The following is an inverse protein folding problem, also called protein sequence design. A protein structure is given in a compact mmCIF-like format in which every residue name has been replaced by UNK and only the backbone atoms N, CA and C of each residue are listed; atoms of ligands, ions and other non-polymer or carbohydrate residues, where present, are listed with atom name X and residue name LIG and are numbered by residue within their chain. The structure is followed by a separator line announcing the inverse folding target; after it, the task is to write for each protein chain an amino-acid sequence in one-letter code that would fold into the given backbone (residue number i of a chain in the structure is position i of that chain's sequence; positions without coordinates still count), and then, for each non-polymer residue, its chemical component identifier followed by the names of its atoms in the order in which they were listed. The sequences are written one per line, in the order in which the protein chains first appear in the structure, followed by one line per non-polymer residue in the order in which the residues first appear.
data_IF_029828329099
#
_entry.id   IF_029828329099
#
_cell.length_a   1.000
_cell.length_b   1.000
_cell.length_c   1.000
_cell.angle_alpha   90.00
_cell.angle_beta   90.00
_cell.angle_gamma   90.00
#
_symmetry.space_group_name_H-M   'P 1'
#
loop_
_entity.id
_entity.type
_entity.pdbx_description
1 polymer ?
#
# COMPACT_ATOMS: atom_id res chain seq x y z
N UNK A 1 4.25 -0.35 0.29
CA UNK A 1 5.49 -0.99 1.50
C UNK A 1 5.41 -2.11 0.81
N UNK A 2 6.83 -2.57 1.18
CA UNK A 2 7.80 -4.09 0.74
C UNK A 2 6.98 -4.66 0.56
N UNK A 3 5.93 -5.60 1.09
CA UNK A 3 5.23 -6.14 1.19
C UNK A 3 4.07 -6.47 -0.08
N UNK A 4 3.48 -5.13 -0.73
CA UNK A 4 2.81 -5.43 -1.69
C UNK A 4 2.50 -6.32 -2.62
N UNK A 5 3.76 -6.44 -3.26
CA UNK A 5 3.80 -7.40 -4.38
C UNK A 5 3.67 -8.91 -3.99
N UNK A 6 4.28 -8.98 -2.58
CA UNK A 6 4.10 -10.10 -2.16
C UNK A 6 3.13 -10.38 -1.84
N UNK A 7 2.03 -10.02 -1.31
CA UNK A 7 1.08 -9.99 -1.03
C UNK A 7 0.03 -10.72 -2.18
N UNK A 8 0.02 -9.81 -3.09
CA UNK A 8 -0.49 -9.75 -4.74
C UNK A 8 -0.33 -11.27 -5.15
N UNK A 9 0.93 -11.68 -4.85
CA UNK A 9 1.59 -13.04 -5.29
C UNK A 9 0.79 -14.37 -4.64
N UNK A 10 1.15 -14.23 -3.44
CA UNK A 10 0.81 -15.15 -2.57
C UNK A 10 -1.43 -15.03 -2.74
N UNK A 11 -1.91 -14.31 -2.72
CA UNK A 11 -3.43 -14.53 -3.59
C UNK A 11 -3.60 -15.32 -4.22
N UNK A 12 -2.59 -14.87 -5.76
CA UNK A 12 -2.31 -15.63 -7.16
C UNK A 12 -2.36 -17.17 -7.05
N UNK A 13 -0.98 -17.65 -5.69
CA UNK A 13 -0.72 -18.47 -5.70
C UNK A 13 -1.78 -19.79 -5.37
N UNK A 14 -2.61 -19.13 -4.36
CA UNK A 14 -3.90 -19.21 -3.69
C UNK A 14 -4.97 -19.92 -4.74
N UNK A 15 -4.43 -19.90 -5.67
CA UNK A 15 -6.64 -19.98 -7.20
C UNK A 15 -6.88 -18.53 -6.93
N UNK A 16 -6.66 -17.73 -6.73
CA UNK A 16 -7.75 -16.42 -7.17
C UNK A 16 -6.69 -15.50 -8.05
N UNK A 17 -7.74 -15.41 -8.72
CA UNK A 17 -7.44 -14.64 -10.08
C UNK A 17 -7.78 -13.02 -9.61
N UNK A 18 -7.02 -12.19 -9.92
CA UNK A 18 -7.22 -10.60 -9.57
C UNK A 18 -7.18 -10.11 -11.14
N UNK A 19 -8.40 -9.74 -10.50
CA UNK A 19 -9.30 -8.84 -11.27
C UNK A 19 -8.58 -7.66 -11.87
N UNK A 20 -8.43 -6.80 -10.92
CA UNK A 20 -8.18 -5.66 -10.70
C UNK A 20 -7.23 -4.86 -9.78
N UNK A 21 -6.14 -4.21 -10.16
CA UNK A 21 -5.61 -3.68 -8.70
C UNK A 21 -5.58 -2.00 -8.87
N UNK A 22 -6.06 -1.87 -7.38
CA UNK A 22 -6.90 -0.32 -7.03
C UNK A 22 -5.69 0.19 -6.15
N UNK A 23 -4.63 1.19 -6.79
CA UNK A 23 -3.95 1.92 -5.13
C UNK A 23 -4.97 3.08 -4.39
N UNK A 24 -5.11 2.84 -3.11
CA UNK A 24 -5.84 3.69 -2.28
C UNK A 24 -4.46 4.61 -1.04
N UNK A 25 -3.75 4.76 -1.73
CA UNK A 25 -3.15 5.23 -1.08
C UNK A 25 -3.32 6.92 -0.66
N UNK A 26 -3.58 7.04 0.39
CA UNK A 26 -4.24 8.11 1.62
C UNK A 26 -3.45 9.60 0.40
N UNK A 27 -3.86 10.42 -0.30
CA UNK A 27 -3.40 11.74 -0.52
C UNK A 27 -4.08 12.43 0.70
N UNK A 28 -3.02 13.55 1.71
CA UNK A 28 -3.56 14.49 2.45
C UNK A 28 -3.63 15.78 1.42
N UNK A 29 -5.23 16.35 1.81
CA UNK A 29 -5.70 17.58 1.31
C UNK A 29 -5.60 18.60 2.41
N UNK A 30 -4.12 19.04 2.86
CA UNK A 30 -3.63 19.83 3.87
C UNK A 30 -4.42 19.41 4.80
N UNK A 31 -4.42 18.72 5.66
CA UNK A 31 -5.32 17.47 7.09
C UNK A 31 -3.79 17.40 7.74
N UNK A 32 -3.72 16.54 8.83
CA UNK A 32 -2.95 16.76 9.98
C UNK A 32 -1.70 16.57 9.59
N UNK A 33 -1.12 17.91 10.38
CA UNK A 33 0.45 18.11 10.13
C UNK A 33 1.27 16.60 10.16
N UNK A 34 2.18 16.41 9.13
CA UNK A 34 2.90 15.08 9.66
C UNK A 34 4.03 14.97 11.11
N UNK A 35 4.36 14.26 11.23
CA UNK A 35 5.45 14.36 12.29
C UNK A 35 6.77 14.83 11.92
N UNK A 36 7.39 15.56 13.26
CA UNK A 36 8.76 15.87 12.26
C UNK A 36 9.70 14.94 12.66
N UNK A 37 10.48 15.41 11.38
CA UNK A 37 11.46 14.91 10.86
C UNK A 37 12.69 14.42 11.54
N UNK A 38 12.74 12.63 11.97
CA UNK A 38 13.80 11.96 12.70
C UNK A 38 15.08 12.49 12.38
N UNK A 39 15.86 12.83 13.63
CA UNK A 39 17.69 13.24 13.63
C UNK A 39 17.70 11.79 13.85
N UNK A 40 18.41 10.97 12.64
CA UNK A 40 18.89 9.51 12.66
C UNK A 40 20.00 10.41 11.11
#
# INVERSE_FOLDING_TARGET
GSGRETAIRSLQATGLEVGSIQDVTPTPHNGCRPPKRRRV
#
